data_IF_599840624226
#
_entry.id   IF_599840624226
#
_cell.length_a   1.000
_cell.length_b   1.000
_cell.length_c   1.000
_cell.angle_alpha   90.00
_cell.angle_beta   90.00
_cell.angle_gamma   90.00
#
_symmetry.space_group_name_H-M   'P 1'
#
loop_
_entity.id
_entity.type
_entity.pdbx_description
1 polymer ?
#
# COMPACT_ATOMS: atom_id res chain seq x y z
N UNK A 1 -19.51 -29.86 -17.07
CA UNK A 1 -21.02 -29.88 -18.08
C UNK A 1 -22.13 -28.86 -17.08
N UNK A 2 -22.26 -28.68 -16.27
CA UNK A 2 -22.30 -27.18 -15.43
C UNK A 2 -21.60 -26.45 -15.45
N UNK A 3 -20.29 -26.66 -15.41
CA UNK A 3 -19.24 -25.32 -15.36
C UNK A 3 -19.37 -24.63 -17.00
N UNK A 4 -19.56 -25.32 -17.87
CA UNK A 4 -19.01 -25.16 -18.84
C UNK A 4 -20.62 -24.10 -19.46
N UNK A 5 -22.46 -24.49 -18.67
CA UNK A 5 -23.33 -23.36 -18.75
C UNK A 5 -23.21 -22.59 -17.82
N UNK A 6 -22.40 -22.36 -16.78
CA UNK A 6 -22.16 -21.05 -16.10
C UNK A 6 -21.17 -19.98 -16.73
N UNK A 7 -20.30 -20.33 -17.57
CA UNK A 7 -19.60 -19.42 -18.55
C UNK A 7 -20.27 -19.02 -19.44
N UNK A 8 -20.94 -19.92 -19.93
CA UNK A 8 -22.41 -19.77 -21.12
C UNK A 8 -23.08 -18.22 -20.81
N UNK A 9 -23.72 -18.64 -19.25
CA UNK A 9 -24.56 -17.87 -18.42
C UNK A 9 -24.59 -16.50 -18.30
N UNK A 10 -23.04 -16.09 -17.46
CA UNK A 10 -21.41 -15.17 -17.82
C UNK A 10 -21.85 -14.38 -19.19
N UNK A 11 -21.42 -15.21 -20.20
CA UNK A 11 -21.57 -14.79 -21.47
C UNK A 11 -22.49 -13.88 -21.43
N UNK A 12 -23.69 -14.36 -21.49
CA UNK A 12 -24.93 -13.63 -22.29
C UNK A 12 -24.97 -12.49 -21.22
N UNK A 13 -25.40 -12.57 -20.00
CA UNK A 13 -24.94 -11.54 -19.65
C UNK A 13 -23.64 -10.22 -19.53
N UNK A 14 -22.84 -10.64 -19.97
CA UNK A 14 -21.84 -9.73 -20.46
C UNK A 14 -22.59 -9.04 -21.94
N UNK A 15 -23.00 -9.62 -22.54
CA UNK A 15 -23.49 -9.03 -24.09
C UNK A 15 -22.49 -9.72 -25.06
N UNK A 16 -21.66 -10.71 -24.81
CA UNK A 16 -20.51 -11.50 -25.79
C UNK A 16 -20.79 -12.32 -26.65
N UNK A 17 -21.01 -12.56 -27.53
CA UNK A 17 -20.66 -13.22 -28.44
C UNK A 17 -19.86 -14.44 -28.36
N UNK A 18 -20.99 -16.37 -29.16
CA UNK A 18 -20.05 -17.08 -28.48
C UNK A 18 -18.83 -17.26 -29.25
N UNK A 19 -17.93 -16.89 -29.77
CA UNK A 19 -16.70 -16.95 -30.27
C UNK A 19 -15.99 -15.87 -29.79
N UNK A 20 -16.00 -15.48 -28.44
CA UNK A 20 -15.30 -14.28 -27.25
C UNK A 20 -13.87 -14.85 -27.23
N UNK A 21 -13.39 -14.47 -27.03
CA UNK A 21 -11.94 -14.67 -26.66
C UNK A 21 -11.88 -15.14 -24.64
N UNK A 22 -12.85 -15.35 -24.20
CA UNK A 22 -13.76 -15.85 -22.82
C UNK A 22 -13.57 -17.27 -23.07
N UNK A 23 -13.50 -17.48 -23.91
CA UNK A 23 -13.29 -19.51 -24.25
C UNK A 23 -12.01 -19.77 -23.84
N UNK A 24 -11.03 -19.22 -23.60
CA UNK A 24 -9.90 -20.08 -23.68
C UNK A 24 -8.86 -19.32 -22.25
N UNK A 25 -10.14 -19.36 -21.61
CA UNK A 25 -9.72 -19.03 -19.63
C UNK A 25 -9.62 -20.18 -19.34
N UNK A 26 -8.57 -20.69 -18.60
CA UNK A 26 -8.42 -22.32 -18.38
C UNK A 26 -8.72 -22.08 -17.00
N UNK A 27 -9.63 -21.64 -16.45
CA UNK A 27 -9.61 -21.18 -14.82
C UNK A 27 -11.03 -21.19 -14.37
N UNK A 28 -11.74 -22.03 -13.77
CA UNK A 28 -13.06 -21.72 -13.05
C UNK A 28 -13.00 -21.07 -11.69
N UNK A 29 -13.57 -19.87 -11.64
CA UNK A 29 -13.98 -18.57 -10.87
C UNK A 29 -15.21 -18.57 -9.93
N UNK A 30 -15.00 -18.37 -9.12
CA UNK A 30 -16.12 -18.39 -7.98
C UNK A 30 -16.87 -17.13 -8.65
N UNK A 31 -17.97 -16.53 -7.66
CA UNK A 31 -18.77 -15.16 -7.98
C UNK A 31 -17.86 -14.02 -7.20
N UNK A 32 -17.00 -14.07 -6.76
CA UNK A 32 -16.06 -13.24 -6.06
C UNK A 32 -14.60 -13.24 -6.73
N UNK A 33 -15.01 -13.80 -8.21
CA UNK A 33 -13.59 -13.84 -9.05
C UNK A 33 -12.27 -14.68 -8.21
N UNK A 34 -13.03 -15.39 -7.37
CA UNK A 34 -11.57 -16.59 -6.71
C UNK A 34 -11.28 -17.67 -7.57
N UNK A 35 -10.07 -18.13 -7.97
CA UNK A 35 -9.94 -19.39 -8.53
C UNK A 35 -10.01 -20.43 -7.97
N UNK A 36 -11.04 -21.80 -8.62
CA UNK A 36 -11.47 -22.51 -8.08
C UNK A 36 -10.14 -23.83 -8.26
N UNK A 37 -10.06 -23.05 -9.61
CA UNK A 37 -9.56 -24.98 -10.38
C UNK A 37 -9.13 -24.43 -11.55
N UNK A 38 -8.45 -25.14 -11.98
CA UNK A 38 -7.64 -25.18 -13.96
C UNK A 38 -8.74 -26.44 -14.21
N UNK A 39 -9.27 -25.71 -15.42
CA UNK A 39 -10.02 -26.46 -16.29
C UNK A 39 -9.12 -27.60 -17.37
N UNK A 40 -9.59 -28.84 -17.45
CA UNK A 40 -8.77 -29.95 -17.77
C UNK A 40 -9.25 -29.70 -19.44
N UNK A 41 -10.15 -29.24 -20.00
CA UNK A 41 -10.70 -29.66 -21.22
C UNK A 41 -9.31 -28.82 -22.04
N UNK A 42 -8.43 -27.52 -21.90
CA UNK A 42 -7.29 -27.22 -22.94
C UNK A 42 -6.04 -28.43 -23.12
N UNK A 43 -6.07 -29.09 -24.21
CA UNK A 43 -5.25 -30.15 -24.67
C UNK A 43 -4.39 -30.90 -23.44
N UNK A 44 -3.68 -31.90 -23.52
CA UNK A 44 -2.61 -32.17 -22.37
C UNK A 44 -1.35 -32.32 -22.76
N UNK A 45 -1.39 -31.16 -23.92
CA UNK A 45 -0.16 -30.72 -25.00
C UNK A 45 -0.04 -29.42 -24.45
N UNK A 46 -1.17 -28.75 -24.15
CA UNK A 46 -0.96 -27.21 -23.51
C UNK A 46 -0.51 -27.69 -21.93
N UNK A 47 -0.98 -28.13 -21.80
CA UNK A 47 -0.64 -28.68 -19.84
C UNK A 47 1.20 -28.51 -19.49
N UNK A 48 1.46 -28.70 -20.53
CA UNK A 48 3.63 -29.23 -20.28
C UNK A 48 4.02 -27.99 -20.39
N UNK A 49 3.54 -26.96 -21.69
CA UNK A 49 3.82 -25.24 -22.18
C UNK A 49 3.29 -24.45 -20.88
N UNK A 50 2.31 -24.46 -20.52
CA UNK A 50 1.70 -23.63 -19.24
C UNK A 50 2.29 -24.05 -18.03
N UNK A 51 3.04 -25.51 -17.59
CA UNK A 51 3.18 -25.92 -16.34
C UNK A 51 4.78 -25.59 -16.13
N UNK A 52 5.63 -25.44 -17.22
CA UNK A 52 6.78 -24.58 -17.51
C UNK A 52 6.88 -22.97 -16.91
N UNK A 53 5.87 -22.49 -16.40
CA UNK A 53 5.58 -21.20 -15.78
C UNK A 53 5.17 -21.00 -14.46
N UNK A 54 5.83 -21.98 -13.58
CA UNK A 54 5.14 -21.82 -11.96
C UNK A 54 5.91 -21.42 -10.95
N UNK A 55 5.21 -20.18 -10.85
CA UNK A 55 5.11 -19.33 -9.12
C UNK A 55 6.66 -19.09 -8.85
N UNK A 56 7.07 -17.85 -9.51
CA UNK A 56 7.76 -16.91 -9.14
C UNK A 56 6.88 -15.19 -9.06
N UNK A 57 7.06 -14.79 -7.60
CA UNK A 57 6.51 -13.39 -7.74
C UNK A 57 6.87 -12.24 -8.85
N UNK A 58 7.93 -12.36 -9.48
CA UNK A 58 8.48 -11.47 -10.68
C UNK A 58 7.74 -12.68 -12.36
N UNK A 59 7.01 -13.22 -12.22
CA UNK A 59 6.57 -14.13 -13.50
C UNK A 59 5.73 -12.87 -14.51
N UNK A 60 5.53 -12.46 -15.72
CA UNK A 60 4.96 -11.56 -16.01
C UNK A 60 3.55 -12.35 -16.48
N UNK A 61 4.39 -13.76 -16.74
CA UNK A 61 3.23 -15.09 -17.39
C UNK A 61 3.18 -15.91 -16.36
N UNK A 62 2.93 -15.91 -15.10
CA UNK A 62 2.66 -16.57 -13.76
C UNK A 62 1.01 -17.18 -14.16
N UNK A 63 0.89 -18.31 -13.84
CA UNK A 63 -0.27 -18.90 -13.97
C UNK A 63 -1.28 -18.85 -12.53
N UNK A 64 -2.49 -18.52 -12.63
CA UNK A 64 -3.23 -18.48 -11.73
C UNK A 64 -3.61 -19.89 -10.79
N UNK A 65 -3.08 -19.97 -9.50
CA UNK A 65 -4.03 -20.91 -8.83
C UNK A 65 -4.77 -21.03 -7.70
N UNK A 66 -5.31 -21.87 -7.69
CA UNK A 66 -6.14 -22.13 -7.03
C UNK A 66 -6.39 -21.37 -5.39
N UNK A 67 -7.47 -20.50 -5.45
CA UNK A 67 -7.23 -19.78 -4.09
C UNK A 67 -6.72 -17.97 -4.68
N UNK A 68 -6.01 -18.02 -5.43
CA UNK A 68 -5.91 -16.55 -6.36
C UNK A 68 -7.28 -15.68 -6.27
N UNK A 69 -7.60 -14.29 -6.25
CA UNK A 69 -8.43 -13.43 -6.33
C UNK A 69 -8.08 -12.59 -7.51
N UNK A 70 -8.70 -12.46 -8.57
CA UNK A 70 -8.83 -11.29 -9.49
C UNK A 70 -9.00 -9.78 -8.99
N UNK A 71 -8.32 -8.65 -9.17
CA UNK A 71 -8.47 -7.40 -8.33
C UNK A 71 -9.18 -6.62 -9.74
N UNK A 72 -8.42 -6.54 -10.61
CA UNK A 72 -8.48 -5.98 -11.49
C UNK A 72 -7.75 -6.68 -12.95
N UNK A 73 -8.21 -6.17 -14.15
CA UNK A 73 -7.46 -6.14 -15.67
C UNK A 73 -7.03 -5.14 -16.40
N UNK A 74 -5.81 -5.03 -16.92
CA UNK A 74 -5.51 -3.83 -17.11
C UNK A 74 -5.66 -2.90 -16.34
N UNK A 75 -5.49 -2.77 -15.67
CA UNK A 75 -5.73 -1.93 -14.13
C UNK A 75 -6.81 -1.32 -14.18
N UNK A 76 -7.80 -1.93 -14.83
CA UNK A 76 -9.66 -1.68 -14.49
C UNK A 76 -9.83 -3.02 -13.28
N UNK A 77 -10.11 -1.94 -12.42
CA UNK A 77 -10.84 -2.91 -11.09
C UNK A 77 -11.91 -3.82 -11.47
N UNK A 78 -12.08 -5.33 -11.63
CA UNK A 78 -13.31 -6.12 -11.73
C UNK A 78 -13.96 -6.63 -10.37
N UNK A 79 -14.88 -6.78 -9.90
CA UNK A 79 -15.45 -7.24 -8.67
C UNK A 79 -16.70 -9.01 -9.11
N UNK A 80 -16.88 -8.67 -10.45
CA UNK A 80 -18.06 -9.94 -11.16
C UNK A 80 -17.83 -10.76 -12.47
N UNK A 81 -17.93 -11.57 -12.26
CA UNK A 81 -17.35 -12.66 -13.28
C UNK A 81 -17.76 -11.48 -14.96
N UNK A 82 -18.73 -11.21 -15.16
CA UNK A 82 -19.32 -10.50 -15.81
C UNK A 82 -18.63 -9.11 -16.36
N UNK A 83 -18.24 -8.30 -15.81
CA UNK A 83 -17.37 -7.38 -15.57
C UNK A 83 -15.77 -8.07 -16.10
N UNK A 84 -15.40 -8.70 -15.41
CA UNK A 84 -13.95 -9.79 -15.60
C UNK A 84 -14.04 -10.29 -17.18
N UNK A 85 -15.14 -10.73 -17.74
CA UNK A 85 -15.10 -11.15 -19.08
C UNK A 85 -14.99 -10.29 -20.13
N UNK A 86 -15.54 -9.09 -20.05
CA UNK A 86 -15.47 -7.67 -20.55
C UNK A 86 -14.53 -7.44 -20.90
N UNK A 87 -13.48 -7.39 -20.41
CA UNK A 87 -11.76 -6.69 -20.20
C UNK A 87 -11.14 -7.70 -20.86
N UNK A 88 -11.20 -9.29 -20.56
CA UNK A 88 -11.00 -10.55 -21.47
C UNK A 88 -10.98 -10.25 -22.72
N UNK A 89 -11.95 -9.34 -23.42
CA UNK A 89 -11.58 -9.47 -24.86
C UNK A 89 -10.26 -9.00 -25.98
N UNK A 90 -9.24 -9.02 -25.53
CA UNK A 90 -8.20 -9.07 -25.73
C UNK A 90 -6.88 -10.23 -25.58
N UNK A 91 -6.16 -11.00 -26.87
CA UNK A 91 -5.47 -12.19 -26.46
C UNK A 91 -4.37 -11.56 -25.73
N UNK A 92 -3.92 -10.92 -25.05
CA UNK A 92 -3.19 -10.82 -24.19
C UNK A 92 -3.85 -9.39 -22.94
N UNK A 93 -3.56 -9.62 -21.59
CA UNK A 93 -4.36 -8.84 -20.51
C UNK A 93 -2.95 -8.81 -19.47
N UNK A 94 -2.94 -7.54 -18.39
CA UNK A 94 -2.25 -7.74 -17.37
C UNK A 94 -3.77 -7.96 -16.40
N UNK A 95 -2.79 -9.05 -15.46
CA UNK A 95 -4.10 -9.07 -14.07
C UNK A 95 -3.58 -8.73 -12.79
N UNK A 96 -4.31 -8.16 -12.11
CA UNK A 96 -3.74 -8.20 -10.52
C UNK A 96 -4.53 -9.21 -9.95
N UNK A 97 -3.89 -9.81 -8.98
CA UNK A 97 -4.61 -10.63 -8.42
C UNK A 97 -3.78 -10.64 -6.91
N UNK A 98 -4.56 -11.13 -5.76
CA UNK A 98 -4.66 -11.09 -4.42
C UNK A 98 -4.12 -12.46 -4.05
N UNK A 99 -3.24 -12.99 -3.87
CA UNK A 99 -2.60 -14.27 -3.39
C UNK A 99 -2.28 -14.40 -2.01
N UNK A 100 -3.84 -14.71 -1.07
CA UNK A 100 -3.63 -14.88 0.12
C UNK A 100 -2.27 -15.97 0.86
N UNK A 101 -1.32 -15.48 1.03
CA UNK A 101 -0.02 -16.38 1.50
C UNK A 101 -0.44 -16.55 3.21
N UNK A 102 -0.31 -17.46 3.54
CA UNK A 102 -0.27 -17.84 5.37
C UNK A 102 1.16 -16.99 5.41
N UNK A 103 0.86 -15.33 5.89
CA UNK A 103 2.08 -14.65 6.47
C UNK A 103 1.47 -14.96 7.74
N UNK A 104 2.69 -15.27 8.40
CA UNK A 104 2.94 -15.89 10.13
C UNK A 104 2.72 -14.31 10.54
N UNK A 105 1.33 -13.51 10.77
CA UNK A 105 1.09 -12.08 11.59
C UNK A 105 2.40 -11.68 12.25
N UNK A 106 3.46 -10.80 12.19
CA UNK A 106 5.04 -10.35 13.41
C UNK A 106 3.76 -9.15 14.02
N UNK A 107 4.60 -9.33 15.72
CA UNK A 107 4.30 -8.37 16.60
C UNK A 107 4.23 -7.11 16.08
N UNK A 108 3.69 -5.57 16.05
CA UNK A 108 4.23 -4.33 15.79
C UNK A 108 5.64 -3.98 16.42
N UNK A 109 5.59 -4.42 17.53
CA UNK A 109 6.71 -4.05 18.46
C UNK A 109 8.00 -5.07 17.52
N UNK A 110 7.91 -6.21 17.56
CA UNK A 110 9.46 -6.86 16.93
C UNK A 110 9.39 -6.10 15.29
N UNK A 111 8.59 -5.91 14.75
CA UNK A 111 9.07 -5.11 13.36
C UNK A 111 9.42 -3.29 13.27
N UNK A 112 9.23 -2.94 14.38
CA UNK A 112 9.13 -1.24 14.57
C UNK A 112 11.01 -1.24 14.97
N UNK A 113 11.27 -2.16 16.45
CA UNK A 113 12.26 -2.41 16.59
C UNK A 113 13.00 -3.33 15.59
N UNK A 114 12.81 -3.91 14.67
CA UNK A 114 13.64 -4.64 13.56
C UNK A 114 14.27 -3.45 12.42
N UNK A 115 13.16 -2.38 11.67
CA UNK A 115 13.07 -1.33 11.03
C UNK A 115 14.02 0.05 12.14
N UNK A 116 13.90 0.03 13.11
CA UNK A 116 14.79 1.07 13.68
C UNK A 116 16.01 0.67 14.58
N UNK A 117 16.17 -0.27 15.12
CA UNK A 117 17.62 -0.54 15.28
C UNK A 117 18.52 -0.71 14.55
N UNK A 118 17.89 -1.27 13.27
CA UNK A 118 19.39 -1.07 11.80
C UNK A 118 19.13 0.35 11.12
N UNK A 119 18.08 1.39 11.38
CA UNK A 119 18.25 2.63 10.70
C UNK A 119 18.70 3.79 11.66
N UNK A 120 20.05 3.91 11.94
CA UNK A 120 20.56 5.22 12.31
C UNK A 120 20.47 6.48 11.51
N UNK A 121 19.52 7.49 11.80
CA UNK A 121 19.46 8.59 10.51
C UNK A 121 20.43 9.21 11.03
N UNK A 122 21.83 9.68 11.46
CA UNK A 122 23.19 10.27 11.45
C UNK A 122 23.39 9.98 10.31
N UNK A 123 23.15 8.34 9.50
CA UNK A 123 23.69 8.09 8.68
C UNK A 123 23.31 8.89 6.58
N UNK A 124 21.92 9.24 7.22
CA UNK A 124 21.46 9.86 5.86
C UNK A 124 22.38 11.60 5.73
N UNK A 125 23.00 12.20 6.60
CA UNK A 125 23.17 13.49 6.20
C UNK A 125 24.64 13.83 5.52
N UNK A 126 25.49 12.48 5.35
CA UNK A 126 26.14 12.30 4.22
C UNK A 126 26.17 12.03 2.82
N UNK A 127 25.17 11.35 2.71
CA UNK A 127 24.37 11.20 1.28
C UNK A 127 23.92 12.55 1.47
N UNK A 128 23.04 13.38 1.78
CA UNK A 128 22.32 14.43 1.65
C UNK A 128 23.19 15.35 1.39
N UNK A 129 24.02 15.62 2.02
CA UNK A 129 25.28 16.58 1.54
C UNK A 129 26.41 16.62 0.61
N UNK A 130 26.20 15.33 0.30
CA UNK A 130 26.48 14.78 -1.02
C UNK A 130 26.23 15.02 -2.43
N UNK A 131 24.79 15.53 -2.03
CA UNK A 131 23.66 15.58 -3.34
C UNK A 131 24.67 17.01 -4.07
N UNK A 132 24.85 16.78 -5.39
CA UNK A 132 25.24 17.58 -6.24
C UNK A 132 26.80 18.10 -6.33
N UNK A 133 27.38 17.06 -5.95
CA UNK A 133 29.24 16.88 -5.63
C UNK A 133 29.61 15.91 -6.19
N UNK A 134 30.69 16.16 -7.39
CA UNK A 134 31.13 14.85 -7.89
C UNK A 134 31.36 13.40 -7.09
N UNK A 135 31.54 13.47 -6.11
CA UNK A 135 31.81 12.21 -5.17
C UNK A 135 30.90 12.23 -3.79
N UNK A 136 29.56 12.33 -4.55
CA UNK A 136 27.66 11.75 -3.61
C UNK A 136 28.35 10.70 -3.19
N UNK A 137 27.92 10.08 -2.01
CA UNK A 137 28.11 8.87 -1.34
C UNK A 137 26.72 8.21 -1.78
N UNK A 138 26.63 7.18 -2.30
CA UNK A 138 25.78 6.71 -2.80
C UNK A 138 25.06 5.75 -2.05
N UNK A 139 25.46 4.88 -0.80
CA UNK A 139 25.07 4.36 0.46
C UNK A 139 26.07 4.99 1.63
N UNK A 140 25.26 4.85 2.41
CA UNK A 140 25.44 4.90 3.92
C UNK A 140 25.14 4.21 4.78
N UNK A 141 25.05 3.00 5.21
CA UNK A 141 24.84 2.69 6.22
C UNK A 141 23.13 1.72 5.44
N UNK A 142 22.09 2.23 6.04
CA UNK A 142 20.78 1.58 5.48
C UNK A 142 20.00 2.39 4.49
N UNK A 143 20.74 3.70 4.38
CA UNK A 143 20.47 4.76 3.20
C UNK A 143 21.61 4.52 2.05
N UNK A 144 20.46 4.44 1.06
CA UNK A 144 20.59 4.28 -0.77
C UNK A 144 20.71 5.62 -1.12
N UNK A 145 21.06 6.03 -2.06
CA UNK A 145 20.80 7.17 -3.25
C UNK A 145 20.36 6.20 -4.16
N UNK A 146 19.36 6.30 -4.94
CA UNK A 146 18.94 5.62 -5.98
C UNK A 146 19.32 6.36 -7.08
N UNK A 147 20.10 5.73 -7.85
CA UNK A 147 20.87 5.43 -9.19
C UNK A 147 19.73 5.59 -10.36
N UNK A 148 19.91 6.60 -11.53
CA UNK A 148 18.88 6.87 -12.55
C UNK A 148 18.86 5.29 -12.83
N UNK A 149 17.21 5.34 -12.98
CA UNK A 149 16.83 3.91 -14.00
C UNK A 149 17.81 3.40 -14.71
N UNK A 150 18.57 2.13 -14.14
CA UNK A 150 19.52 1.85 -15.19
C UNK A 150 18.75 0.25 -16.01
N UNK A 151 19.06 -0.07 -17.19
CA UNK A 151 18.29 -1.13 -17.90
C UNK A 151 19.44 -2.14 -17.39
N UNK A 152 18.94 -2.90 -16.62
CA UNK A 152 19.16 -4.31 -16.12
C UNK A 152 18.51 -5.37 -16.11
N UNK A 153 19.72 -6.80 -16.94
CA UNK A 153 18.84 -7.67 -17.48
C UNK A 153 18.10 -8.58 -15.97
N UNK A 154 17.09 -9.12 -16.33
CA UNK A 154 16.60 -9.70 -14.49
C UNK A 154 17.42 -10.61 -14.46
N UNK A 155 18.46 -11.83 -15.42
CA UNK A 155 19.11 -12.32 -14.70
C UNK A 155 20.87 -11.89 -13.32
N UNK A 156 20.77 -10.64 -13.81
CA UNK A 156 21.69 -9.51 -13.57
C UNK A 156 21.25 -8.54 -12.05
N UNK A 157 19.53 -8.72 -12.32
CA UNK A 157 19.35 -7.88 -11.05
C UNK A 157 19.23 -7.77 -9.78
N UNK A 158 19.61 -7.23 -9.20
CA UNK A 158 20.03 -7.38 -7.82
C UNK A 158 18.80 -8.09 -6.55
N UNK A 159 19.00 -9.55 -6.05
CA UNK A 159 18.19 -10.30 -5.38
C UNK A 159 19.05 -10.48 -4.07
N UNK A 160 18.33 -10.94 -3.19
CA UNK A 160 18.98 -11.55 -2.06
C UNK A 160 19.61 -12.68 -2.37
N UNK A 161 20.49 -13.48 -1.65
CA UNK A 161 21.08 -14.83 -1.96
C UNK A 161 19.53 -15.63 -2.50
N UNK A 162 18.90 -15.97 -1.09
CA UNK A 162 17.65 -16.81 -0.85
C UNK A 162 16.98 -16.79 -2.31
N UNK A 163 16.37 -15.09 -2.21
CA UNK A 163 15.69 -14.92 -3.84
C UNK A 163 16.01 -15.22 -4.66
N UNK A 164 17.40 -14.92 -5.33
CA UNK A 164 18.26 -15.59 -6.38
C UNK A 164 18.64 -17.49 -6.13
N UNK A 165 18.49 -18.02 -5.29
CA UNK A 165 18.46 -19.72 -4.99
C UNK A 165 17.39 -19.88 -5.35
N UNK A 166 15.90 -18.98 -4.97
CA UNK A 166 15.09 -19.56 -5.27
C UNK A 166 14.55 -19.24 -6.67
N UNK A 167 14.94 -18.25 -7.75
CA UNK A 167 15.20 -18.11 -8.42
C UNK A 167 15.61 -18.98 -9.41
N UNK A 168 16.86 -18.99 -9.40
CA UNK A 168 17.64 -20.70 -10.31
C UNK A 168 17.32 -21.70 -9.85
N UNK A 169 16.37 -21.87 -8.80
CA UNK A 169 16.04 -23.75 -8.47
C UNK A 169 14.67 -23.59 -9.21
N UNK A 170 14.15 -23.09 -9.61
CA UNK A 170 12.37 -22.58 -10.26
C UNK A 170 13.01 -22.56 -12.23
N UNK A 171 13.91 -21.57 -12.19
CA UNK A 171 14.65 -21.84 -13.79
C UNK A 171 15.32 -22.98 -13.94
N UNK A 172 15.51 -24.30 -13.14
CA UNK A 172 16.36 -25.18 -13.40
C UNK A 172 15.02 -26.01 -13.47
N UNK A 173 14.46 -26.33 -12.62
CA UNK A 173 12.80 -27.22 -12.62
C UNK A 173 12.44 -27.04 -13.88
N UNK A 174 11.92 -25.76 -14.66
CA UNK A 174 11.39 -25.40 -16.14
C UNK A 174 12.16 -25.95 -16.44
N UNK A 175 13.45 -25.37 -16.88
CA UNK A 175 14.49 -26.18 -18.22
C UNK A 175 14.48 -27.60 -18.15
N UNK A 176 14.35 -28.47 -17.30
CA UNK A 176 14.17 -29.71 -16.76
C UNK A 176 12.73 -30.19 -17.20
N UNK A 177 11.97 -29.55 -17.04
CA UNK A 177 10.62 -29.87 -17.50
C UNK A 177 10.37 -29.58 -19.05
N UNK A 178 10.60 -28.62 -19.77
CA UNK A 178 10.85 -28.44 -21.28
C UNK A 178 11.73 -29.09 -22.01
N UNK A 179 13.33 -29.93 -21.02
CA UNK A 179 13.77 -30.99 -21.96
C UNK A 179 12.84 -32.31 -22.07
N UNK A 180 12.26 -32.73 -21.45
CA UNK A 180 11.10 -33.46 -21.42
C UNK A 180 9.96 -33.73 -22.00
N UNK A 181 9.67 -32.31 -22.51
CA UNK A 181 8.53 -32.03 -23.50
C UNK A 181 9.26 -33.17 -25.07
N UNK A 182 7.63 -34.09 -25.48
CA UNK A 182 8.20 -34.82 -26.73
C UNK A 182 8.61 -34.24 -28.30
N UNK A 183 7.96 -33.11 -28.44
CA UNK A 183 7.33 -33.21 -29.90
C UNK A 183 8.77 -31.91 -29.51
N UNK A 184 9.51 -31.95 -30.87
CA UNK A 184 10.50 -31.39 -30.89
C UNK A 184 10.80 -29.79 -31.16
N UNK A 185 9.10 -28.97 -31.52
CA UNK A 185 8.80 -27.83 -31.99
C UNK A 185 8.37 -26.62 -30.75
N UNK A 186 7.80 -27.60 -30.17
CA UNK A 186 7.39 -27.03 -28.56
C UNK A 186 8.30 -26.96 -27.62
N UNK A 187 9.45 -28.23 -27.84
CA UNK A 187 10.12 -28.07 -26.87
C UNK A 187 11.25 -26.95 -26.85
N UNK A 188 11.67 -26.48 -28.53
CA UNK A 188 12.79 -25.59 -29.01
C UNK A 188 11.92 -24.58 -28.29
N UNK A 189 10.59 -23.97 -28.72
CA UNK A 189 9.72 -23.01 -28.50
C UNK A 189 9.80 -22.53 -26.74
N UNK A 190 9.52 -23.44 -25.86
CA UNK A 190 9.87 -23.37 -24.45
C UNK A 190 11.10 -22.65 -23.86
N UNK A 191 12.35 -23.68 -24.49
CA UNK A 191 13.73 -23.37 -24.23
C UNK A 191 13.68 -21.50 -24.68
N UNK A 192 13.01 -21.49 -26.08
CA UNK A 192 13.27 -20.42 -26.33
C UNK A 192 12.88 -18.97 -25.43
N UNK A 193 11.58 -19.37 -24.83
CA UNK A 193 10.82 -18.67 -23.96
C UNK A 193 11.81 -18.34 -22.62
N UNK A 194 12.03 -19.33 -22.15
CA UNK A 194 13.16 -19.13 -20.34
C UNK A 194 14.22 -19.02 -20.78
N UNK A 195 14.88 -18.61 -21.97
CA UNK A 195 15.95 -17.93 -22.62
C UNK A 195 16.10 -16.24 -22.45
N UNK A 196 14.49 -15.84 -22.99
CA UNK A 196 13.85 -14.59 -23.35
C UNK A 196 13.53 -14.26 -22.00
N UNK A 197 13.12 -14.99 -20.96
CA UNK A 197 12.81 -14.82 -19.88
C UNK A 197 13.45 -13.83 -18.83
N UNK A 198 15.00 -15.53 -18.76
CA UNK A 198 16.42 -14.83 -17.97
C UNK A 198 17.11 -13.30 -18.88
N UNK A 199 16.81 -13.14 -19.74
CA UNK A 199 17.23 -12.07 -20.38
C UNK A 199 16.32 -10.79 -20.81
N UNK A 200 15.53 -10.52 -20.35
CA UNK A 200 14.57 -9.76 -20.73
C UNK A 200 14.78 -8.12 -19.45
N UNK A 201 14.76 -7.34 -20.08
CA UNK A 201 15.18 -6.05 -19.09
C UNK A 201 14.24 -6.27 -18.09
N UNK A 202 14.47 -6.02 -16.62
CA UNK A 202 13.58 -5.69 -15.29
C UNK A 202 13.98 -4.40 -15.01
N UNK A 203 12.73 -3.84 -14.28
CA UNK A 203 12.37 -2.33 -13.40
C UNK A 203 12.04 -2.51 -12.51
N UNK A 204 12.78 -2.42 -11.06
CA UNK A 204 11.84 -1.84 -10.23
C UNK A 204 13.02 -2.17 -8.90
N UNK A 205 12.32 -2.47 -7.93
CA UNK A 205 13.06 -2.91 -6.34
C UNK A 205 11.87 -4.36 -5.77
N UNK A 206 12.50 -4.66 -5.14
CA UNK A 206 11.84 -6.28 -4.71
C UNK A 206 11.75 -5.71 -3.28
N UNK A 207 10.11 -5.86 -2.68
CA UNK A 207 9.38 -5.73 -1.74
C UNK A 207 8.63 -6.92 -1.38
N UNK A 208 9.49 -7.62 -0.21
CA UNK A 208 8.50 -8.64 0.71
C UNK A 208 7.29 -7.59 1.62
N UNK A 209 6.14 -7.65 1.41
CA UNK A 209 5.09 -7.77 2.51
C UNK A 209 5.17 -8.71 3.93
N UNK A 210 4.84 -7.71 4.97
CA UNK A 210 4.71 -8.86 5.86
C UNK A 210 3.54 -8.45 6.49
N UNK A 211 2.92 -9.41 7.12
CA UNK A 211 1.70 -8.84 8.27
C UNK A 211 1.83 -8.88 9.32
N UNK A 212 1.66 -7.26 9.82
CA UNK A 212 1.97 -6.92 11.12
C UNK A 212 0.64 -7.00 11.85
N UNK A 213 0.41 -7.04 12.99
CA UNK A 213 -0.37 -7.20 14.12
C UNK A 213 -0.07 -5.91 14.88
N UNK A 214 -1.08 -4.65 14.39
CA UNK A 214 -1.18 -3.49 14.92
C UNK A 214 -2.12 -3.69 16.28
N UNK A 215 -1.66 -3.85 17.39
CA UNK A 215 -2.44 -3.67 18.65
C UNK A 215 -1.65 -2.84 20.01
N UNK A 216 -1.31 -1.58 19.50
CA UNK A 216 -0.29 -0.57 20.53
C UNK A 216 -2.19 -0.33 21.71
N UNK A 217 -1.19 -0.90 23.22
CA UNK A 217 -1.64 -0.66 24.58
C UNK A 217 -2.05 0.83 24.85
N UNK A 218 -3.33 1.36 25.40
CA UNK A 218 -3.53 2.43 25.43
C UNK A 218 -2.47 3.70 25.52
N UNK A 219 -1.54 3.35 26.87
CA UNK A 219 -0.79 4.05 27.43
C UNK A 219 0.45 4.89 26.42
N UNK A 220 0.86 4.08 25.35
CA UNK A 220 1.84 3.99 24.39
C UNK A 220 1.30 4.76 22.69
N UNK A 221 -0.28 4.42 22.55
CA UNK A 221 -0.46 5.47 21.42
C UNK A 221 -0.73 6.76 21.96
N UNK A 222 -1.19 7.12 23.51
CA UNK A 222 -1.53 8.69 23.96
C UNK A 222 -0.18 9.29 23.83
N UNK A 223 0.93 8.51 23.98
CA UNK A 223 2.59 8.65 23.89
C UNK A 223 2.69 9.41 22.66
N UNK A 224 2.13 8.49 21.94
CA UNK A 224 3.31 8.22 20.30
C UNK A 224 2.13 9.72 19.61
N UNK A 225 0.67 9.62 20.04
CA UNK A 225 -0.02 10.67 19.61
C UNK A 225 0.49 12.16 20.21
N UNK A 226 0.64 12.41 21.51
CA UNK A 226 1.25 13.01 22.07
C UNK A 226 2.50 13.82 21.64
N UNK A 227 3.81 12.75 21.68
CA UNK A 227 4.61 12.98 21.11
C UNK A 227 4.65 13.94 19.36
N UNK A 228 3.66 12.91 18.43
CA UNK A 228 3.75 13.20 16.79
C UNK A 228 3.10 15.22 17.19
N UNK A 229 2.22 15.33 17.83
CA UNK A 229 1.51 16.84 17.89
C UNK A 229 2.26 17.61 18.44
N UNK A 230 3.53 17.25 19.79
CA UNK A 230 4.12 18.29 19.72
C UNK A 230 5.15 18.60 18.81
N UNK A 231 5.90 17.30 18.00
CA UNK A 231 6.51 17.61 17.04
C UNK A 231 6.22 18.49 15.47
N UNK A 232 4.76 18.38 15.77
CA UNK A 232 4.18 18.37 14.32
C UNK A 232 4.20 20.58 14.80
N UNK A 233 4.01 20.75 15.92
CA UNK A 233 3.55 22.25 16.63
C UNK A 233 4.82 22.91 16.33
N UNK A 234 6.13 22.03 16.80
CA UNK A 234 7.60 22.51 16.73
C UNK A 234 8.17 22.53 15.12
N UNK A 235 7.04 21.76 14.39
CA UNK A 235 8.14 21.70 13.46
C UNK A 235 6.84 23.04 12.57
N UNK A 236 5.74 23.61 12.94
CA UNK A 236 5.11 24.22 12.57
C UNK A 236 5.42 25.68 12.75
N UNK A 237 5.97 25.65 14.00
CA UNK A 237 6.79 27.32 14.54
C UNK A 237 8.36 27.44 13.99
N UNK A 238 8.71 26.90 13.62
CA UNK A 238 9.69 26.54 13.11
C UNK A 238 9.84 26.63 11.63
N UNK A 239 8.65 26.67 10.83
CA UNK A 239 8.55 26.82 9.32
C UNK A 239 9.20 25.50 8.81
N UNK A 240 9.19 24.76 9.27
CA UNK A 240 9.85 23.29 9.18
C UNK A 240 8.83 23.02 8.20
N UNK A 241 7.85 23.27 8.17
CA UNK A 241 6.10 22.44 7.65
C UNK A 241 5.06 23.57 7.39
N UNK A 242 4.74 23.33 5.92
CA UNK A 242 4.01 24.08 5.30
C UNK A 242 2.42 23.96 6.37
N UNK A 243 1.89 25.34 6.87
CA UNK A 243 0.76 24.82 7.01
C UNK A 243 -0.37 23.92 6.45
N UNK A 244 -0.43 24.45 4.96
CA UNK A 244 -1.03 23.61 4.06
C UNK A 244 -1.01 22.05 4.08
N UNK A 245 -0.29 21.49 4.96
CA UNK A 245 0.39 20.04 5.01
C UNK A 245 -1.12 19.62 5.41
N UNK A 246 -1.39 20.36 6.86
CA UNK A 246 -2.67 19.87 7.64
C UNK A 246 -4.03 20.20 7.13
N UNK A 247 -4.87 18.72 7.56
CA UNK A 247 -5.76 18.77 7.15
C UNK A 247 -6.91 19.25 8.24
N UNK A 248 -8.08 19.63 6.74
CA UNK A 248 -9.07 20.68 7.88
C UNK A 248 -10.45 19.93 8.19
N UNK A 249 -11.56 19.99 8.63
CA UNK A 249 -13.03 19.28 9.06
C UNK A 249 -13.31 18.42 7.38
N UNK A 250 -12.84 18.92 6.31
CA UNK A 250 -13.16 18.10 4.92
C UNK A 250 -12.58 17.05 4.67
N UNK A 251 -10.88 17.16 5.22
CA UNK A 251 -9.99 16.32 5.05
C UNK A 251 -10.92 15.36 6.17
N UNK A 252 -11.08 15.26 7.23
CA UNK A 252 -11.48 14.31 8.24
C UNK A 252 -12.47 14.27 8.00
N UNK A 253 -13.20 14.67 7.52
CA UNK A 253 -14.40 13.52 7.08
C UNK A 253 -14.20 12.68 6.07
N UNK A 254 -13.23 13.02 5.05
CA UNK A 254 -12.73 11.72 4.02
C UNK A 254 -12.22 10.87 4.50
N UNK A 255 -11.55 10.90 5.36
CA UNK A 255 -10.46 10.25 6.02
C UNK A 255 -11.66 9.14 6.73
N UNK A 256 -12.73 9.67 7.69
CA UNK A 256 -13.50 8.80 8.47
C UNK A 256 -14.33 7.85 7.33
N UNK A 257 -14.73 8.95 6.35
CA UNK A 257 -15.64 7.65 4.88
C UNK A 257 -14.89 7.24 3.97
N UNK A 258 -13.58 7.27 4.54
CA UNK A 258 -12.53 6.67 3.55
C UNK A 258 -12.30 4.76 4.44
N UNK A 259 -12.10 5.32 5.70
CA UNK A 259 -12.50 4.03 6.88
C UNK A 259 -13.57 3.13 6.81
N UNK A 260 -14.68 3.63 7.23
CA UNK A 260 -15.93 3.13 6.79
C UNK A 260 -15.71 2.31 5.64
N UNK A 261 -15.62 2.28 4.65
CA UNK A 261 -15.50 1.64 3.03
C UNK A 261 -14.44 0.53 3.40
N UNK A 262 -13.47 0.33 4.29
CA UNK A 262 -12.41 -0.45 4.81
C UNK A 262 -12.94 -1.64 5.21
N UNK A 263 -13.96 -1.29 6.27
CA UNK A 263 -14.69 -2.20 7.64
C UNK A 263 -14.95 -1.00 8.65
N UNK A 264 -15.65 -2.00 9.85
CA UNK A 264 -16.04 -1.29 10.93
C UNK A 264 -14.81 -1.30 11.55
N UNK A 265 -13.78 -2.10 11.84
CA UNK A 265 -12.69 -2.17 12.67
C UNK A 265 -11.76 -1.20 12.34
N UNK A 266 -11.56 -0.84 11.18
CA UNK A 266 -10.81 0.75 10.78
C UNK A 266 -11.67 1.48 10.59
N UNK A 267 -12.55 1.83 10.68
CA UNK A 267 -13.58 2.85 11.30
C UNK A 267 -13.45 3.17 12.47
N UNK A 268 -13.79 2.27 13.74
CA UNK A 268 -13.46 2.26 14.91
C UNK A 268 -12.14 2.89 15.35
N UNK A 269 -11.15 2.05 14.53
CA UNK A 269 -9.93 2.28 14.86
C UNK A 269 -8.93 3.93 14.38
N UNK A 270 -9.61 4.88 13.29
CA UNK A 270 -10.16 6.35 12.93
C UNK A 270 -10.78 6.84 14.00
N UNK A 271 -11.77 6.48 14.49
CA UNK A 271 -12.51 7.08 15.21
C UNK A 271 -12.24 7.48 16.74
N UNK A 272 -11.21 6.50 17.19
CA UNK A 272 -10.83 6.25 18.10
C UNK A 272 -9.41 7.43 18.28
N UNK A 273 -8.48 6.98 16.94
CA UNK A 273 -7.41 7.99 16.75
C UNK A 273 -7.70 9.57 16.58
N UNK A 274 -8.68 9.99 16.35
CA UNK A 274 -9.04 11.37 16.01
C UNK A 274 -9.63 11.73 17.00
N UNK A 275 -10.81 11.18 18.24
CA UNK A 275 -10.93 11.55 19.86
C UNK A 275 -9.56 11.51 20.53
N UNK A 276 -8.58 10.71 20.08
CA UNK A 276 -7.57 10.89 21.14
C UNK A 276 -6.94 11.90 21.16
N UNK A 277 -6.53 12.64 19.34
CA UNK A 277 -5.90 13.62 18.89
C UNK A 277 -6.90 14.75 19.54
N UNK A 278 -8.15 15.15 19.61
CA UNK A 278 -8.19 16.25 19.88
C UNK A 278 -8.67 15.81 21.26
N UNK A 279 -8.80 15.24 21.91
CA UNK A 279 -8.71 14.68 23.72
C UNK A 279 -7.19 15.52 23.93
N UNK A 280 -6.03 14.89 23.35
CA UNK A 280 -4.92 15.70 23.65
C UNK A 280 -4.71 16.96 23.36
N UNK A 281 -5.25 17.76 22.17
CA UNK A 281 -5.33 19.01 21.72
C UNK A 281 -5.82 19.65 23.02
N UNK A 282 -6.57 19.17 23.42
CA UNK A 282 -7.92 19.76 24.56
C UNK A 282 -6.74 19.85 26.17
N UNK A 283 -5.95 19.23 26.02
CA UNK A 283 -5.01 18.98 27.41
C UNK A 283 -3.55 20.07 26.90
N UNK A 284 -3.87 20.73 25.95
CA UNK A 284 -2.77 21.62 25.38
C UNK A 284 -3.21 23.25 26.51
N UNK A 285 -1.99 23.21 27.21
CA UNK A 285 -2.01 25.13 28.00
C UNK A 285 -2.91 26.31 27.20
N UNK A 286 -3.60 25.99 26.29
CA UNK A 286 -3.64 27.25 25.31
C UNK A 286 -5.58 27.67 26.11
N UNK A 287 -5.02 29.55 26.27
CA UNK A 287 -6.38 29.19 27.08
C UNK A 287 -8.14 28.99 26.64
N UNK A 288 -8.50 28.82 25.39
CA UNK A 288 -9.55 28.34 25.06
C UNK A 288 -10.20 26.64 25.37
N UNK A 289 -8.90 26.25 25.51
CA UNK A 289 -8.78 24.88 25.64
C UNK A 289 -9.31 24.41 27.37
N UNK A 290 -9.25 22.80 27.48
CA UNK A 290 -9.57 22.54 29.13
C UNK A 290 -8.12 22.53 29.83
N UNK A 291 -6.34 22.24 28.91
CA UNK A 291 -5.45 22.60 29.59
C UNK A 291 -5.31 23.60 29.87
N UNK A 292 -5.64 25.26 29.60
CA UNK A 292 -5.78 25.73 29.58
C UNK A 292 -6.47 26.49 31.03
N UNK A 293 -7.79 26.18 30.53
CA UNK A 293 -8.37 26.28 32.19
C UNK A 293 -7.55 25.52 33.72
N UNK A 294 -6.92 24.01 33.72
CA UNK A 294 -6.56 24.06 34.60
C UNK A 294 -5.11 24.32 34.37
N UNK A 295 -4.54 25.07 34.07
CA UNK A 295 -3.05 25.85 33.91
C UNK A 295 -3.83 27.55 35.01
N UNK A 296 -5.06 27.87 34.25
CA UNK A 296 -5.50 29.21 34.76
C UNK A 296 -5.63 28.65 36.49
N UNK A 297 -6.60 27.30 36.71
CA UNK A 297 -6.84 27.11 38.10
C UNK A 297 -5.53 26.79 38.90
N UNK A 298 -4.76 25.99 38.41
CA UNK A 298 -3.27 26.16 39.04
C UNK A 298 -2.59 27.23 39.77
N UNK A 299 -2.69 28.24 38.59
CA UNK A 299 -2.35 29.78 38.65
C UNK A 299 -2.91 30.51 39.75
N UNK A 300 -4.40 30.36 40.28
CA UNK A 300 -5.32 30.79 41.26
C UNK A 300 -5.09 30.11 42.11
N UNK A 301 -4.56 29.02 42.29
CA UNK A 301 -4.01 28.24 43.27
C UNK A 301 -3.05 28.82 43.90
N UNK A 302 -2.17 28.95 43.72
CA UNK A 302 -0.77 29.25 43.38
C UNK A 302 -0.81 30.91 44.32
N UNK A 303 -1.65 31.84 43.42
CA UNK A 303 -1.86 33.09 43.74
C UNK A 303 -2.85 33.59 44.97
N UNK A 304 -3.87 32.37 45.48
CA UNK A 304 -4.51 32.53 46.16
C UNK A 304 -5.54 33.21 46.19
N UNK A 305 -5.72 33.95 44.97
CA UNK A 305 -7.13 34.98 44.47
C UNK A 305 -7.30 34.52 43.18
N UNK A 306 -8.79 34.58 43.22
CA UNK A 306 -9.59 34.16 41.80
C UNK A 306 -9.10 35.66 41.01
N UNK A 307 -9.03 34.87 38.94
CA UNK A 307 -8.68 35.56 38.24
C UNK A 307 -9.69 36.73 38.20
N UNK A 308 -10.17 38.13 37.87
CA UNK A 308 -11.32 39.01 37.39
C UNK A 308 -11.86 38.14 36.15
N UNK A 309 -13.17 37.73 35.86
CA UNK A 309 -13.54 37.63 34.80
C UNK A 309 -13.44 37.80 33.51
N UNK A 310 -13.49 39.27 33.72
CA UNK A 310 -12.81 40.31 32.46
C UNK A 310 -11.74 39.85 31.98
N UNK A 311 -10.26 39.74 33.21
CA UNK A 311 -8.99 38.93 32.24
C UNK A 311 -9.20 38.50 31.81
N UNK A 312 -10.18 36.89 32.61
CA UNK A 312 -9.91 35.75 31.29
C UNK A 312 -10.46 35.86 29.99
N UNK A 313 -11.58 36.61 29.99
CA UNK A 313 -12.45 36.77 28.88
C UNK A 313 -11.32 37.61 27.73
N UNK A 314 -10.49 38.60 28.08
CA UNK A 314 -10.05 39.20 27.18
C UNK A 314 -8.26 38.28 26.91
N UNK A 315 -8.07 37.78 28.02
CA UNK A 315 -6.96 36.81 27.44
C UNK A 315 -7.30 35.55 26.77
N UNK A 316 -8.63 34.80 26.51
CA UNK A 316 -9.63 33.74 25.19
C UNK A 316 -9.74 34.51 23.90
N UNK A 317 -10.30 35.86 24.08
CA UNK A 317 -10.41 36.13 22.61
C UNK A 317 -9.75 36.22 21.46
N UNK A 318 -8.61 36.42 21.74
CA UNK A 318 -7.41 36.65 20.43
C UNK A 318 -7.14 34.99 20.04
N UNK A 319 -7.62 34.13 21.14
CA UNK A 319 -6.89 32.52 20.90
C UNK A 319 -7.92 32.12 20.27
N UNK A 320 -9.43 32.58 20.67
CA UNK A 320 -10.53 31.91 19.45
C UNK A 320 -10.51 32.45 18.48
N UNK A 321 -10.12 33.83 18.07
CA UNK A 321 -9.43 34.72 16.51
C UNK A 321 -9.19 33.93 16.07
N UNK A 322 -7.50 33.58 16.59
CA UNK A 322 -7.21 32.94 15.96
C UNK A 322 -7.60 31.34 15.37
N UNK A 323 -8.42 30.72 15.90
CA UNK A 323 -8.69 29.63 16.05
C UNK A 323 -9.48 29.47 14.78
N UNK A 324 -10.91 30.43 14.73
CA UNK A 324 -11.56 30.22 14.11
C UNK A 324 -11.01 31.04 12.56
N UNK A 325 -10.15 31.96 12.99
CA UNK A 325 -9.24 32.10 11.47
C UNK A 325 -8.36 30.81 10.53
N UNK A 326 -7.78 29.96 11.63
CA UNK A 326 -7.64 28.41 11.04
C UNK A 326 -8.53 27.85 10.99
N UNK A 327 -9.06 27.43 11.34
CA UNK A 327 -10.70 27.03 11.10
C UNK A 327 -10.69 27.17 9.45
N UNK A 328 -11.18 28.37 9.44
CA UNK A 328 -10.79 28.76 7.94
C UNK A 328 -10.07 28.35 6.36
N UNK A 329 -9.38 28.47 6.97
CA UNK A 329 -7.85 28.59 6.66
C UNK A 329 -7.31 27.16 5.98
N UNK A 330 -7.73 26.64 6.84
CA UNK A 330 -7.57 24.73 6.66
C UNK A 330 -8.61 24.56 5.12
N UNK A 331 -9.92 25.05 6.00
CA UNK A 331 -10.89 24.47 5.44
C UNK A 331 -11.14 24.92 3.93
N UNK A 332 -10.48 26.25 3.52
CA UNK A 332 -10.25 26.36 2.01
C UNK A 332 -9.37 25.83 1.64
N UNK A 333 -8.07 25.34 2.16
CA UNK A 333 -6.76 24.70 1.97
C UNK A 333 -7.22 23.29 1.82
N UNK A 334 -7.82 22.64 2.31
CA UNK A 334 -9.09 21.61 1.73
C UNK A 334 -9.71 21.52 0.42
N UNK A 335 -10.60 22.79 0.35
CA UNK A 335 -11.10 22.75 -0.70
C UNK A 335 -10.51 23.19 -1.91
N UNK A 336 -9.37 23.33 -1.70
CA UNK A 336 -8.42 23.80 -2.55
C UNK A 336 -7.90 22.90 -3.76
N UNK A 337 -7.21 21.80 -2.43
CA UNK A 337 -6.78 20.33 -2.69
C UNK A 337 -7.51 19.20 -3.19
N UNK A 338 -9.16 19.42 -2.80
CA UNK A 338 -10.12 18.67 -3.59
C UNK A 338 -9.95 19.39 -5.26
N UNK A 339 -10.19 20.35 -5.07
CA UNK A 339 -10.05 21.28 -6.80
C UNK A 339 -8.95 20.89 -7.70
N UNK A 340 -7.71 21.39 -7.14
CA UNK A 340 -6.51 20.38 -8.25
C UNK A 340 -6.29 18.76 -8.09
N UNK A 341 -7.26 18.10 -6.93
CA UNK A 341 -7.11 16.98 -7.98
C UNK A 341 -8.35 16.72 -8.95
N UNK A 342 -9.45 17.29 -8.91
CA UNK A 342 -10.32 17.13 -10.35
C UNK A 342 -10.15 17.86 -11.42
N UNK A 343 -9.21 18.56 -11.64
CA UNK A 343 -8.48 19.12 -12.67
C UNK A 343 -7.06 18.74 -12.88
#
# INVERSE_FOLDING_TARGET
>A
REEALEIDDWKYAADLSKNSFSEFVPYHFSHDLEVQKELEYINKESKVTRASLSAHPFSLDAILLPGDRVLAVDGISVKTPVEFLKELQIPRVQMIVERLEEMKPISWREEDQAFLSETRWADLLPIVSGIGREASLTSNGYFYLLSPVSLTRLKDFPMSEKERQSFEEAVEREMVLAKKISKREERERALSRLSQYKNRFALGAIFTDRLVNYNPTPIHLFQSVFGEILQNLRALVTGSVSPKQFGGPIFIMQVIHQSWSKGVKEALFWLGAISLNLGILNLIPIPFFDGGRICFSVFEKIRGKPLKEKTMQWIMIPFIVLLVFLFIYLTFNDLARMLTQFF
#
